data_IF_574444067261
#
_entry.id   IF_574444067261
#
_cell.length_a   1.000
_cell.length_b   1.000
_cell.length_c   1.000
_cell.angle_alpha   90.00
_cell.angle_beta   90.00
_cell.angle_gamma   90.00
#
_symmetry.space_group_name_H-M   'P 1'
#
loop_
_entity.id
_entity.type
_entity.pdbx_description
1 polymer ?
#
# COMPACT_ATOMS: atom_id res chain seq x y z
N UNK A 1 -12.36 6.87 -28.93
CA UNK A 1 -13.02 5.41 -28.08
C UNK A 1 -12.00 4.36 -28.84
N UNK A 2 -11.26 3.33 -28.01
CA UNK A 2 -10.63 2.17 -28.31
C UNK A 2 -11.43 1.51 -27.49
N UNK A 3 -12.85 0.58 -28.32
CA UNK A 3 -12.88 -0.88 -27.19
C UNK A 3 -12.04 -1.70 -26.86
N UNK A 4 -11.00 -2.02 -25.07
CA UNK A 4 -10.54 -2.87 -25.29
C UNK A 4 -11.78 -3.95 -24.86
N UNK A 5 -11.90 -4.56 -25.72
CA UNK A 5 -13.00 -6.30 -25.51
C UNK A 5 -11.80 -6.66 -24.48
N UNK A 6 -11.83 -6.44 -23.54
CA UNK A 6 -11.01 -7.65 -22.76
C UNK A 6 -11.56 -9.38 -22.46
N UNK A 7 -10.71 -10.25 -23.37
CA UNK A 7 -11.34 -11.49 -23.36
C UNK A 7 -10.00 -12.11 -22.17
N UNK A 8 -10.74 -11.81 -21.34
CA UNK A 8 -9.85 -12.49 -19.58
C UNK A 8 -9.30 -13.57 -20.04
N UNK A 9 -8.22 -14.11 -20.38
CA UNK A 9 -7.36 -15.42 -20.79
C UNK A 9 -7.77 -16.18 -19.43
N UNK A 10 -8.01 -17.25 -19.37
CA UNK A 10 -8.29 -18.19 -18.36
C UNK A 10 -7.17 -18.43 -16.93
N UNK A 11 -7.24 -17.80 -16.08
CA UNK A 11 -6.62 -17.67 -14.79
C UNK A 11 -5.63 -19.56 -15.17
N UNK A 12 -4.34 -19.10 -15.21
CA UNK A 12 -3.80 -20.70 -15.46
C UNK A 12 -3.90 -21.36 -13.91
N UNK A 13 -3.86 -22.69 -13.67
CA UNK A 13 -4.71 -23.67 -12.88
C UNK A 13 -3.61 -23.31 -11.71
N UNK A 14 -2.33 -23.63 -12.32
CA UNK A 14 -1.19 -23.01 -10.84
C UNK A 14 -1.42 -21.71 -10.25
N UNK A 15 -1.87 -20.68 -10.45
CA UNK A 15 -2.91 -19.09 -9.76
C UNK A 15 -3.35 -19.80 -9.22
N UNK A 16 -4.87 -20.42 -9.98
CA UNK A 16 -6.29 -20.04 -9.76
C UNK A 16 -6.15 -21.17 -8.06
N UNK A 17 -5.63 -22.44 -8.40
CA UNK A 17 -5.17 -23.30 -7.29
C UNK A 17 -5.05 -22.57 -5.82
N UNK A 18 -4.31 -21.94 -5.94
CA UNK A 18 -3.37 -21.07 -5.17
C UNK A 18 -4.55 -19.47 -4.78
N UNK A 19 -5.47 -19.28 -5.23
CA UNK A 19 -6.21 -17.71 -4.89
C UNK A 19 -5.32 -16.70 -5.96
N UNK A 20 -4.29 -16.82 -6.46
CA UNK A 20 -3.99 -15.61 -7.17
C UNK A 20 -4.18 -15.67 -8.33
N UNK A 21 -4.67 -14.11 -8.48
CA UNK A 21 -5.30 -13.96 -9.98
C UNK A 21 -4.71 -12.72 -10.68
N UNK A 22 -3.90 -12.03 -9.52
CA UNK A 22 -2.88 -10.84 -10.06
C UNK A 22 -2.30 -11.00 -9.38
N UNK A 23 -1.03 -10.44 -9.70
CA UNK A 23 0.14 -9.83 -8.78
C UNK A 23 -0.21 -8.00 -8.59
N UNK A 24 0.18 -7.64 -7.16
CA UNK A 24 0.47 -6.36 -6.80
C UNK A 24 2.14 -6.01 -6.37
N UNK A 25 2.69 -5.01 -6.35
CA UNK A 25 3.99 -4.53 -5.79
C UNK A 25 3.84 -5.20 -4.45
N UNK A 26 2.92 -5.37 -3.64
CA UNK A 26 3.04 -5.88 -2.29
C UNK A 26 3.33 -7.34 -2.49
N UNK A 27 2.37 -8.02 -3.37
CA UNK A 27 2.35 -9.26 -3.73
C UNK A 27 3.47 -9.93 -4.15
N UNK A 28 4.81 -8.68 -5.12
CA UNK A 28 5.97 -9.26 -6.06
C UNK A 28 6.86 -9.45 -4.45
N UNK A 29 6.31 -8.52 -3.54
CA UNK A 29 7.89 -8.79 -2.65
C UNK A 29 7.41 -9.39 -1.16
N UNK A 30 6.04 -9.76 -0.68
CA UNK A 30 5.44 -10.95 0.29
C UNK A 30 6.63 -12.19 0.09
N UNK A 31 7.03 -13.08 1.03
CA UNK A 31 7.52 -14.61 0.88
C UNK A 31 6.25 -14.83 0.10
N UNK A 32 6.42 -16.44 -0.91
CA UNK A 32 5.77 -16.93 -1.80
C UNK A 32 4.92 -17.94 -1.17
N UNK A 33 5.16 -18.30 0.00
CA UNK A 33 4.46 -19.00 1.13
C UNK A 33 3.32 -18.13 1.75
N UNK A 34 4.01 -17.39 2.15
CA UNK A 34 3.14 -16.21 3.07
C UNK A 34 1.85 -15.89 2.51
N UNK A 35 1.70 -15.12 0.82
CA UNK A 35 1.09 -14.73 0.06
C UNK A 35 0.28 -16.27 -0.63
N UNK A 36 0.61 -17.53 -0.57
CA UNK A 36 -0.56 -18.13 -0.49
C UNK A 36 -0.89 -18.38 0.42
N UNK A 37 -0.95 -18.71 2.12
CA UNK A 37 -1.29 -19.13 2.91
C UNK A 37 -2.60 -17.80 2.80
N UNK A 38 -1.79 -16.84 2.88
CA UNK A 38 -2.76 -15.51 2.89
C UNK A 38 -3.86 -15.64 1.87
N UNK A 39 -3.86 -15.95 0.52
CA UNK A 39 -4.87 -16.02 -0.63
C UNK A 39 -5.61 -17.23 -1.06
N UNK A 40 -5.24 -18.72 -0.23
CA UNK A 40 -5.64 -19.58 -0.79
C UNK A 40 -6.41 -19.97 0.66
N UNK A 41 -6.10 -19.54 2.01
CA UNK A 41 -6.80 -19.85 3.18
C UNK A 41 -7.32 -18.65 3.64
N UNK A 42 -6.63 -17.79 4.03
CA UNK A 42 -6.99 -16.63 5.20
C UNK A 42 -8.47 -15.70 4.61
N UNK A 43 -7.85 -15.02 3.42
CA UNK A 43 -8.69 -14.32 2.63
C UNK A 43 -10.50 -14.88 2.44
N UNK A 44 -10.31 -16.55 1.20
CA UNK A 44 -11.71 -16.79 1.43
C UNK A 44 -12.40 -16.63 2.77
N UNK A 45 -11.89 -17.16 3.84
CA UNK A 45 -12.74 -17.46 5.27
C UNK A 45 -13.05 -15.75 5.64
N UNK A 46 -12.20 -15.24 5.86
CA UNK A 46 -12.50 -13.89 5.90
C UNK A 46 -13.89 -13.22 5.37
N UNK A 47 -13.80 -13.06 4.21
CA UNK A 47 -14.73 -13.22 3.17
C UNK A 47 -15.93 -13.69 3.44
N UNK A 48 -16.21 -15.35 3.39
CA UNK A 48 -17.10 -15.98 3.86
C UNK A 48 -17.70 -15.61 4.77
N UNK A 49 -16.74 -15.00 6.38
CA UNK A 49 -17.32 -14.36 7.29
C UNK A 49 -17.97 -13.72 7.56
N UNK A 50 -17.41 -12.59 6.66
CA UNK A 50 -18.12 -11.36 6.58
C UNK A 50 -19.21 -11.62 5.84
N UNK A 51 -19.18 -12.01 5.10
CA UNK A 51 -20.60 -12.07 3.99
C UNK A 51 -21.71 -12.79 4.96
N UNK A 52 -21.53 -13.72 5.79
CA UNK A 52 -22.42 -14.60 6.46
C UNK A 52 -22.94 -13.52 8.15
N UNK A 53 -21.85 -12.83 8.36
CA UNK A 53 -22.23 -11.68 9.81
C UNK A 53 -22.97 -10.75 8.92
N UNK A 54 -23.15 -10.05 7.62
CA UNK A 54 -23.47 -9.21 7.40
C UNK A 54 -25.13 -10.28 6.77
N UNK A 55 -25.24 -11.05 6.83
CA UNK A 55 -26.66 -11.83 6.82
C UNK A 55 -26.74 -12.37 8.01
N UNK A 56 -26.52 -11.84 9.08
CA UNK A 56 -27.24 -11.82 10.57
C UNK A 56 -26.53 -12.97 11.32
N UNK A 57 -25.80 -13.73 11.09
CA UNK A 57 -25.07 -14.87 11.30
C UNK A 57 -23.87 -13.90 12.74
N UNK A 58 -24.50 -14.56 13.64
CA UNK A 58 -24.03 -13.85 15.15
C UNK A 58 -22.25 -15.10 15.51
N UNK A 59 -22.63 -15.88 14.88
CA UNK A 59 -21.17 -16.90 14.83
C UNK A 59 -19.67 -15.87 14.02
N UNK A 60 -20.56 -15.98 12.80
CA UNK A 60 -19.54 -15.14 11.96
C UNK A 60 -19.00 -13.93 12.35
N UNK A 61 -19.45 -13.08 13.47
CA UNK A 61 -18.85 -11.87 14.14
C UNK A 61 -17.76 -12.58 14.53
N UNK A 62 -17.86 -13.77 15.05
CA UNK A 62 -16.09 -13.92 15.78
C UNK A 62 -15.46 -14.28 15.08
N UNK A 63 -15.72 -15.19 13.78
CA UNK A 63 -14.98 -15.85 12.61
C UNK A 63 -14.32 -14.62 11.46
N UNK A 64 -15.10 -13.26 11.67
CA UNK A 64 -14.80 -12.07 10.97
C UNK A 64 -13.54 -11.16 11.67
N UNK A 65 -13.57 -11.54 13.01
CA UNK A 65 -13.00 -11.56 14.14
C UNK A 65 -11.35 -11.85 14.36
N UNK A 66 -11.36 -13.25 13.72
CA UNK A 66 -10.54 -13.91 13.98
C UNK A 66 -9.56 -14.06 12.78
N UNK A 67 -9.97 -13.62 11.45
CA UNK A 67 -9.70 -14.14 10.42
C UNK A 67 -9.11 -12.34 9.88
N UNK A 68 -10.01 -11.39 10.87
CA UNK A 68 -9.47 -10.10 9.99
C UNK A 68 -7.72 -9.83 10.82
N UNK A 69 -6.79 -9.16 9.58
CA UNK A 69 -5.83 -8.86 9.93
C UNK A 69 -5.85 -7.11 10.98
N UNK A 70 -5.40 -6.99 11.77
CA UNK A 70 -4.84 -5.65 12.35
C UNK A 70 -4.11 -4.62 11.62
N UNK A 71 -5.09 -3.53 11.21
CA UNK A 71 -4.57 -2.78 10.21
C UNK A 71 -3.77 -2.25 11.67
N UNK A 72 -1.98 -1.79 11.01
CA UNK A 72 -1.42 -1.13 12.03
C UNK A 72 -1.78 0.48 12.09
N UNK A 73 -1.59 0.86 13.42
CA UNK A 73 -1.61 2.67 13.44
C UNK A 73 -1.10 3.26 12.73
N UNK A 74 0.02 2.79 11.78
CA UNK A 74 0.84 3.25 10.77
C UNK A 74 0.02 3.42 9.17
N UNK A 75 -0.73 2.28 9.16
CA UNK A 75 -1.54 2.16 8.10
C UNK A 75 -2.93 3.30 7.84
N UNK A 76 -3.48 3.05 9.33
CA UNK A 76 -4.62 3.45 9.15
C UNK A 76 -4.16 5.48 8.90
N UNK A 77 -3.11 5.89 9.93
CA UNK A 77 -2.61 7.50 9.74
C UNK A 77 -2.24 7.74 8.19
N UNK A 78 -1.37 6.99 7.41
CA UNK A 78 -1.18 7.17 6.31
C UNK A 78 -2.04 7.25 5.36
N UNK A 79 -3.32 6.47 5.80
CA UNK A 79 -4.45 6.26 4.94
C UNK A 79 -5.32 7.72 5.07
N UNK A 80 -5.27 8.33 6.04
CA UNK A 80 -5.86 8.93 6.45
C UNK A 80 -5.18 10.94 6.17
N UNK A 81 -4.06 10.53 6.58
CA UNK A 81 -3.58 11.59 6.35
C UNK A 81 -3.61 11.86 4.47
N UNK A 82 -2.93 10.71 3.76
CA UNK A 82 -3.01 10.53 2.13
C UNK A 82 -4.09 11.28 1.43
N UNK A 83 -5.61 10.59 2.06
CA UNK A 83 -6.85 10.88 1.66
C UNK A 83 -6.88 12.57 1.89
N UNK A 84 -6.69 13.01 2.87
CA UNK A 84 -6.85 14.38 3.35
C UNK A 84 -5.70 15.36 2.57
N UNK A 85 -4.60 14.97 2.31
CA UNK A 85 -3.51 15.56 1.55
C UNK A 85 -4.40 16.15 -0.04
N UNK A 86 -4.80 14.94 -0.20
CA UNK A 86 -5.04 15.14 -1.68
C UNK A 86 -6.42 15.67 -1.74
N UNK A 87 -7.44 15.76 -0.72
CA UNK A 87 -8.83 16.78 -1.11
C UNK A 87 -8.00 18.03 -0.88
N UNK A 88 -7.17 18.19 -0.53
CA UNK A 88 -6.73 19.52 0.24
C UNK A 88 -5.94 20.48 -1.12
N UNK A 89 -5.19 19.33 -1.55
CA UNK A 89 -4.56 19.52 -3.01
C UNK A 89 -5.24 20.12 -4.04
N UNK A 90 -6.27 19.40 -3.65
CA UNK A 90 -7.12 20.07 -5.19
C UNK A 90 -8.56 20.41 -4.82
N UNK A 91 -8.16 21.22 -3.81
CA UNK A 91 -9.15 22.50 -3.26
C UNK A 91 -10.05 21.50 -2.88
N UNK A 92 -10.50 20.75 -2.31
CA UNK A 92 -12.19 19.94 -2.24
C UNK A 92 -12.90 20.18 -0.99
N UNK A 93 -11.75 20.78 0.04
CA UNK A 93 -11.67 21.04 1.17
C UNK A 93 -10.85 21.51 1.93
N UNK A 94 -10.99 22.26 3.21
CA UNK A 94 -10.30 22.83 3.76
C UNK A 94 -9.31 22.20 4.38
N UNK A 95 -8.40 22.74 4.89
CA UNK A 95 -7.17 21.87 5.59
C UNK A 95 -7.85 21.67 7.25
N UNK A 96 -8.45 22.41 7.71
CA UNK A 96 -9.32 22.74 9.38
C UNK A 96 -10.55 21.51 8.99
N UNK A 97 -11.24 21.10 8.02
CA UNK A 97 -12.22 19.87 7.77
C UNK A 97 -11.42 18.92 7.13
N UNK A 98 -10.04 18.53 6.52
CA UNK A 98 -9.39 17.52 6.53
C UNK A 98 -9.03 16.92 7.94
N UNK A 99 -7.94 17.46 8.46
CA UNK A 99 -7.68 17.32 9.51
C UNK A 99 -8.70 16.67 10.98
N UNK A 100 -10.05 17.22 11.06
CA UNK A 100 -10.89 16.77 11.23
C UNK A 100 -11.44 15.33 11.08
N UNK A 101 -11.65 15.71 9.82
CA UNK A 101 -12.38 14.14 9.29
C UNK A 101 -11.26 12.95 9.35
N UNK A 102 -10.08 13.21 9.24
CA UNK A 102 -8.90 12.35 9.61
C UNK A 102 -8.98 12.04 11.07
N UNK A 103 -9.02 12.85 12.08
CA UNK A 103 -9.27 12.50 12.94
C UNK A 103 -9.78 11.77 13.77
N UNK A 104 -10.99 11.85 12.69
CA UNK A 104 -12.65 11.28 12.91
C UNK A 104 -12.67 9.66 12.63
N UNK A 105 -11.75 9.44 11.51
CA UNK A 105 -11.46 8.18 10.68
C UNK A 105 -10.48 7.53 11.49
N UNK A 106 -9.42 8.01 12.40
CA UNK A 106 -8.42 7.03 13.11
C UNK A 106 -9.36 6.98 14.55
N UNK A 107 -10.21 7.79 14.83
CA UNK A 107 -10.85 7.36 16.45
C UNK A 107 -11.93 6.29 15.93
N UNK A 108 -12.93 5.81 14.72
CA UNK A 108 -13.64 5.09 14.36
C UNK A 108 -13.24 3.84 14.07
N UNK A 109 -11.87 3.82 13.25
CA UNK A 109 -11.29 2.48 13.26
C UNK A 109 -10.24 2.15 14.46
N UNK A 110 -10.67 2.95 16.13
CA UNK A 110 -9.58 2.10 17.05
C UNK A 110 -10.12 0.79 17.23
N UNK A 111 -8.83 -0.07 17.25
CA UNK A 111 -9.42 -1.16 17.79
C UNK A 111 -9.43 -1.51 18.48
N UNK A 112 -10.60 -2.48 18.96
CA UNK A 112 -10.95 -3.01 20.10
C UNK A 112 -9.93 -4.12 21.12
N UNK A 113 -8.98 -4.33 19.98
CA UNK A 113 -7.81 -5.51 20.12
C UNK A 113 -6.25 -4.92 19.33
N UNK A 114 -5.79 -4.44 19.82
CA UNK A 114 -4.48 -3.60 19.97
C UNK A 114 -3.83 -4.14 20.91
N UNK A 115 -2.39 -4.86 20.82
CA UNK A 115 -1.61 -5.27 22.33
C UNK A 115 -1.57 -3.62 22.96
N UNK A 116 -1.49 -3.78 24.43
CA UNK A 116 -1.49 -2.67 25.26
C UNK A 116 -0.28 -1.09 24.31
N UNK A 117 0.72 -1.38 23.80
CA UNK A 117 1.65 -0.53 22.73
C UNK A 117 0.32 0.28 21.79
N UNK A 118 -0.07 -0.87 20.58
CA UNK A 118 -0.70 0.32 19.92
C UNK A 118 -1.70 1.07 20.35
N UNK A 119 -3.05 0.58 21.50
CA UNK A 119 -3.44 1.20 22.18
C UNK A 119 -2.75 2.72 22.54
N UNK A 120 -1.72 2.45 23.26
CA UNK A 120 -0.58 3.37 24.02
C UNK A 120 -0.67 4.40 22.89
N UNK A 121 -0.56 3.81 21.50
CA UNK A 121 0.13 5.07 20.58
C UNK A 121 -1.22 5.83 20.01
N UNK A 122 -1.96 5.03 19.54
CA UNK A 122 -3.75 5.19 19.12
C UNK A 122 -3.72 7.24 20.07
N UNK A 123 -4.10 6.36 21.24
CA UNK A 123 -4.27 7.28 22.37
C UNK A 123 -2.99 8.65 22.70
N UNK A 124 -2.76 8.50 22.37
CA UNK A 124 -1.36 9.50 22.30
C UNK A 124 -1.15 10.24 20.86
N UNK A 125 -1.77 10.09 20.05
CA UNK A 125 -1.97 10.78 18.57
C UNK A 125 -3.28 11.32 18.80
N UNK A 126 -3.95 10.81 19.55
CA UNK A 126 -5.21 11.69 19.83
C UNK A 126 -5.15 12.42 20.74
N UNK A 127 -4.30 12.34 21.62
CA UNK A 127 -4.04 12.91 23.04
C UNK A 127 -3.37 14.32 22.58
N UNK A 128 -2.75 14.38 21.54
CA UNK A 128 -1.62 15.67 21.21
C UNK A 128 -2.39 16.50 20.22
N UNK A 129 -4.04 16.80 20.64
CA UNK A 129 -4.85 17.73 19.96
C UNK A 129 -4.61 17.55 18.15
N UNK A 130 -4.25 16.35 17.56
CA UNK A 130 -4.87 16.20 16.42
C UNK A 130 -2.86 16.98 15.89
N UNK A 131 -2.20 17.61 16.63
CA UNK A 131 -1.33 18.42 15.63
C UNK A 131 -0.05 17.88 15.17
N UNK A 132 -0.11 16.30 15.50
CA UNK A 132 1.11 15.37 14.54
C UNK A 132 -0.20 15.16 13.23
N UNK A 133 -1.11 14.47 13.38
CA UNK A 133 -1.84 14.42 12.18
C UNK A 133 -2.00 15.60 11.28
N UNK A 134 -2.36 16.91 11.80
CA UNK A 134 -1.95 18.13 11.34
C UNK A 134 -1.26 18.49 10.41
N UNK A 135 0.47 18.90 11.20
CA UNK A 135 1.49 18.87 10.84
C UNK A 135 1.65 17.80 9.43
N UNK A 136 1.85 16.66 9.40
CA UNK A 136 1.95 15.92 8.88
C UNK A 136 1.25 15.64 7.64
N UNK A 137 -0.48 16.08 7.75
CA UNK A 137 -1.24 16.61 6.47
C UNK A 137 -0.75 18.08 5.74
N UNK A 138 -0.14 18.83 6.68
CA UNK A 138 0.50 20.07 6.16
C UNK A 138 1.76 19.81 4.72
N UNK A 139 2.69 19.22 6.03
CA UNK A 139 3.87 19.35 5.08
C UNK A 139 4.08 18.05 3.81
N UNK A 140 2.55 16.50 3.77
CA UNK A 140 2.38 15.99 2.64
C UNK A 140 1.33 16.88 1.25
N UNK A 141 0.64 18.21 1.74
CA UNK A 141 -0.13 19.10 0.72
C UNK A 141 1.40 19.68 0.71
N UNK A 142 2.53 20.26 0.98
CA UNK A 142 3.54 20.81 0.38
C UNK A 142 4.47 19.91 -0.65
N UNK A 143 4.28 18.64 -0.32
CA UNK A 143 5.23 17.62 -1.25
C UNK A 143 4.05 17.12 -2.47
N UNK A 144 3.01 17.01 -2.28
CA UNK A 144 2.32 16.89 -3.28
C UNK A 144 1.90 18.07 -4.51
N UNK A 145 2.13 19.68 -3.81
CA UNK A 145 1.99 20.85 -4.54
C UNK A 145 3.52 20.92 -5.43
N UNK A 146 4.15 20.85 -4.46
CA UNK A 146 5.91 20.47 -5.67
C UNK A 146 6.03 19.57 -6.23
N UNK A 147 5.42 18.11 -6.17
CA UNK A 147 5.53 17.59 -7.14
C UNK A 147 4.84 17.30 -8.35
N UNK A 148 3.46 17.76 -7.93
CA UNK A 148 2.74 18.29 -9.18
C UNK A 148 2.09 19.72 -9.85
N UNK A 149 3.36 20.36 -9.51
CA UNK A 149 3.56 21.75 -9.71
C UNK A 149 3.21 21.89 -11.48
N UNK A 150 2.00 22.76 -11.43
CA UNK A 150 1.28 23.15 -12.55
C UNK A 150 0.25 21.85 -13.14
N UNK A 151 -0.37 21.14 -12.55
CA UNK A 151 -1.30 20.64 -12.20
C UNK A 151 -2.53 21.10 -11.96
N UNK A 152 -3.74 21.15 -13.22
CA UNK A 152 -4.88 21.79 -12.28
C UNK A 152 -5.79 21.01 -11.66
N UNK A 153 -5.17 19.81 -11.92
CA UNK A 153 -6.38 18.77 -11.02
C UNK A 153 -5.51 17.13 -10.96
N UNK A 154 -5.40 16.83 -10.22
CA UNK A 154 -4.61 15.19 -9.51
C UNK A 154 -5.63 13.89 -9.59
N UNK A 155 -5.50 13.24 -10.50
CA UNK A 155 -6.59 12.10 -10.69
C UNK A 155 -5.60 11.03 -8.97
N UNK A 156 -6.46 10.79 -8.16
CA UNK A 156 -6.20 9.69 -7.47
C UNK A 156 -6.88 8.70 -7.26
N UNK A 157 -5.77 7.74 -6.93
CA UNK A 157 -6.23 5.58 -7.00
C UNK A 157 -7.00 5.43 -8.45
N UNK A 158 -5.98 5.96 -9.52
CA UNK A 158 -6.58 5.27 -10.55
C UNK A 158 -5.84 4.44 -10.24
N UNK A 159 -6.71 3.06 -10.86
CA UNK A 159 -6.59 1.52 -11.22
C UNK A 159 -5.60 1.64 -12.77
N UNK A 160 -4.72 0.65 -11.97
CA UNK A 160 -3.64 0.48 -13.48
C UNK A 160 -3.82 -1.12 -13.43
N UNK A 161 -3.42 -1.63 -15.18
CA UNK A 161 -4.16 -2.99 -15.26
C UNK A 161 -2.88 -3.55 -16.52
N UNK A 162 -1.37 -3.49 -15.51
CA UNK A 162 0.30 -4.13 -16.78
C UNK A 162 0.13 -5.55 -16.94
N UNK A 163 -0.39 -6.10 -17.81
CA UNK A 163 0.31 -6.96 -19.33
C UNK A 163 1.35 -7.08 -19.21
N UNK A 164 2.37 -7.98 -18.80
CA UNK A 164 3.46 -8.48 -18.85
C UNK A 164 3.92 -9.57 -20.25
N UNK A 165 5.10 -9.35 -21.19
CA UNK A 165 5.28 -10.62 -21.76
C UNK A 165 5.71 -11.73 -20.99
N UNK A 166 5.33 -12.80 -21.02
CA UNK A 166 5.69 -14.09 -20.05
C UNK A 166 5.65 -14.49 -18.86
N UNK A 167 4.41 -13.18 -18.27
CA UNK A 167 3.83 -12.93 -17.06
C UNK A 167 2.35 -13.88 -17.43
N UNK A 168 2.27 -15.04 -16.93
CA UNK A 168 0.42 -15.30 -16.77
C UNK A 168 -0.56 -14.50 -16.51
N UNK A 169 -0.26 -13.57 -15.64
CA UNK A 169 -1.61 -12.59 -15.25
C UNK A 169 -0.89 -11.30 -14.78
N UNK A 170 -2.12 -10.39 -14.93
CA UNK A 170 -1.66 -8.98 -14.60
C UNK A 170 -1.46 -8.62 -13.37
N UNK A 171 -0.67 -7.19 -13.29
CA UNK A 171 0.06 -6.76 -12.15
C UNK A 171 -1.20 -5.22 -12.28
N UNK A 172 -1.86 -5.57 -10.88
CA UNK A 172 -3.23 -4.71 -10.48
C UNK A 172 -2.37 -4.07 -9.50
N UNK A 173 -2.71 -2.42 -9.66
CA UNK A 173 -2.07 -1.51 -8.61
C UNK A 173 -2.85 0.05 -8.70
N UNK A 174 -2.70 0.62 -7.81
CA UNK A 174 -3.16 2.09 -7.97
C UNK A 174 -2.80 2.55 -7.85
N UNK A 175 -2.29 3.97 -8.15
CA UNK A 175 -1.40 5.44 -7.95
C UNK A 175 -2.19 5.75 -7.26
N UNK A 176 -1.05 6.76 -6.13
CA UNK A 176 -1.32 7.44 -5.18
C UNK A 176 -2.01 9.15 -6.07
N UNK A 177 -1.37 9.23 -6.88
CA UNK A 177 -1.51 10.23 -7.83
C UNK A 177 -1.26 10.86 -9.02
N UNK A 178 -1.69 11.27 -10.13
CA UNK A 178 -1.25 11.74 -11.60
C UNK A 178 -1.77 12.86 -12.36
N UNK A 179 -1.02 13.87 -12.55
CA UNK A 179 -1.73 14.73 -12.93
C UNK A 179 -0.43 15.87 -13.77
N UNK A 180 -0.59 16.31 -14.86
CA UNK A 180 0.39 17.50 -15.78
C UNK A 180 1.25 16.47 -16.42
N UNK A 181 1.52 15.17 -16.77
CA UNK A 181 2.70 14.31 -16.98
C UNK A 181 3.16 13.78 -15.86
N UNK A 182 3.04 14.09 -14.86
CA UNK A 182 3.49 13.56 -13.28
C UNK A 182 3.02 11.94 -13.03
N UNK A 183 3.60 11.08 -12.37
CA UNK A 183 3.18 9.83 -11.75
C UNK A 183 3.62 10.37 -10.30
N UNK A 184 2.65 10.18 -8.98
CA UNK A 184 3.30 10.25 -8.04
C UNK A 184 2.93 9.37 -7.11
N UNK A 185 3.87 8.70 -6.09
CA UNK A 185 3.48 7.92 -5.01
C UNK A 185 4.16 8.98 -3.81
N UNK A 186 3.26 8.52 -2.36
CA UNK A 186 2.83 9.07 -1.70
C UNK A 186 3.68 8.71 -0.24
N UNK A 187 4.27 8.68 0.83
CA UNK A 187 5.04 8.02 1.71
C UNK A 187 4.72 8.45 2.79
N UNK A 188 4.10 8.79 4.07
CA UNK A 188 4.15 9.22 5.09
C UNK A 188 5.10 8.30 5.87
N UNK A 189 5.71 8.90 6.75
CA UNK A 189 6.40 8.76 8.02
C UNK A 189 6.25 8.82 9.07
N UNK A 190 5.17 8.15 9.93
CA UNK A 190 4.96 8.16 11.29
C UNK A 190 6.15 8.05 11.98
N UNK A 191 6.08 8.96 13.44
CA UNK A 191 6.97 9.00 14.54
C UNK A 191 6.83 7.25 15.16
N UNK A 192 8.00 6.90 15.31
CA UNK A 192 8.45 5.88 15.70
C UNK A 192 8.15 5.67 17.31
N UNK A 193 7.76 4.10 18.10
CA UNK A 193 7.74 4.36 19.60
C UNK A 193 9.53 4.36 19.64
N UNK A 194 9.81 5.00 20.96
CA UNK A 194 11.34 5.07 21.49
C UNK A 194 11.47 5.65 22.91
N UNK A 195 12.18 4.48 23.55
CA UNK A 195 12.25 4.35 25.01
C UNK A 195 13.04 5.40 25.35
N UNK A 196 13.72 6.12 24.64
CA UNK A 196 14.76 7.34 24.68
C UNK A 196 14.16 8.76 24.92
N UNK A 197 13.31 8.89 24.10
CA UNK A 197 12.33 9.84 23.98
C UNK A 197 11.81 10.41 25.42
N UNK A 198 11.56 11.37 26.02
CA UNK A 198 11.01 12.39 26.59
C UNK A 198 9.27 12.04 26.52
N UNK A 199 8.80 11.43 25.50
CA UNK A 199 7.54 11.49 24.70
C UNK A 199 7.06 10.06 24.38
N UNK A 200 7.96 9.00 24.73
CA UNK A 200 8.15 7.59 23.99
C UNK A 200 7.83 7.96 22.46
N UNK A 201 8.05 8.47 21.96
CA UNK A 201 7.68 8.89 20.18
C UNK A 201 9.40 9.55 19.79
N UNK A 202 10.23 8.74 18.93
CA UNK A 202 11.08 9.82 17.87
C UNK A 202 10.35 10.17 16.76
N UNK A 203 10.48 11.72 15.93
CA UNK A 203 10.32 11.33 14.50
C UNK A 203 10.79 10.45 13.75
N UNK A 204 9.96 10.18 12.62
CA UNK A 204 10.83 9.35 12.07
C UNK A 204 11.24 9.49 10.83
N UNK A 205 12.53 10.29 10.24
CA UNK A 205 13.12 11.02 9.16
C UNK A 205 12.61 10.60 7.78
N UNK A 206 12.40 11.44 6.87
CA UNK A 206 12.13 11.42 5.00
C UNK A 206 13.69 10.65 4.59
N UNK A 207 13.24 10.35 3.62
CA UNK A 207 14.96 9.53 3.53
C UNK A 207 15.38 10.45 2.47
N UNK A 208 16.51 10.59 2.66
CA UNK A 208 17.44 11.37 1.86
C UNK A 208 17.92 10.61 0.18
N UNK A 209 17.54 9.55 0.20
CA UNK A 209 16.73 8.87 -1.49
C UNK A 209 15.54 8.12 -1.16
N UNK A 210 15.51 7.98 -2.57
CA UNK A 210 13.89 7.31 -2.70
C UNK A 210 14.69 5.56 -2.37
N UNK A 211 13.45 4.91 -1.42
CA UNK A 211 14.03 3.97 -1.18
C UNK A 211 13.38 3.22 -2.71
N UNK A 212 14.30 1.87 -2.85
CA UNK A 212 14.05 1.32 -3.80
C UNK A 212 12.97 0.40 -4.39
N UNK A 213 12.09 0.17 -3.22
CA UNK A 213 10.55 -0.67 -2.97
C UNK A 213 9.40 -0.22 -3.42
N UNK A 214 9.96 1.82 -3.40
CA UNK A 214 8.71 2.73 -4.01
C UNK A 214 9.06 3.13 -5.00
N UNK A 215 10.42 2.81 -5.80
CA UNK A 215 10.88 3.06 -7.21
C UNK A 215 10.72 1.79 -8.03
N UNK A 216 10.42 0.67 -7.36
CA UNK A 216 9.46 -0.39 -8.41
C UNK A 216 8.14 -0.56 -8.21
N UNK A 217 7.25 0.16 -7.19
CA UNK A 217 6.29 0.48 -7.20
C UNK A 217 5.85 1.63 -8.54
N UNK A 218 6.08 2.62 -8.41
CA UNK A 218 5.99 4.01 -9.37
C UNK A 218 6.53 3.63 -10.68
N UNK A 219 7.46 2.16 -10.87
CA UNK A 219 8.17 2.28 -12.41
C UNK A 219 6.76 0.97 -13.11
N UNK A 220 6.34 0.50 -12.58
CA UNK A 220 5.51 0.12 -12.54
C UNK A 220 4.15 0.84 -13.42
N UNK A 221 3.90 1.63 -12.92
CA UNK A 221 2.85 2.88 -12.61
C UNK A 221 3.11 3.18 -14.22
N UNK A 222 4.82 3.94 -14.25
CA UNK A 222 5.36 4.75 -15.39
C UNK A 222 5.07 3.54 -16.39
N UNK A 223 5.09 2.19 -16.37
CA UNK A 223 5.09 1.35 -17.47
C UNK A 223 3.46 0.94 -17.88
N UNK A 224 2.49 1.15 -17.10
CA UNK A 224 1.23 1.16 -17.08
C UNK A 224 0.36 2.22 -17.92
N UNK A 225 1.04 3.79 -17.76
CA UNK A 225 0.54 4.54 -18.45
C UNK A 225 1.48 4.93 -19.61
N UNK A 226 2.32 4.18 -20.40
CA UNK A 226 3.25 4.23 -21.42
C UNK A 226 4.57 5.53 -21.21
N UNK A 227 4.48 5.89 -19.89
CA UNK A 227 5.29 6.93 -19.48
C UNK A 227 4.91 8.14 -18.94
N UNK A 228 6.01 9.17 -18.53
CA UNK A 228 5.84 10.29 -17.48
C UNK A 228 6.52 10.21 -16.48
N UNK A 229 6.94 11.46 -15.99
CA UNK A 229 7.87 11.73 -14.81
C UNK A 229 7.59 11.46 -13.56
N UNK A 230 8.41 10.32 -13.22
CA UNK A 230 7.97 9.48 -11.35
C UNK A 230 8.88 10.61 -10.33
N UNK A 231 7.61 10.86 -9.42
CA UNK A 231 7.81 10.96 -8.24
C UNK A 231 7.72 10.44 -7.20
N UNK A 232 8.14 10.72 -6.31
CA UNK A 232 8.29 9.81 -4.75
C UNK A 232 7.83 10.96 -3.92
N UNK A 233 6.80 10.83 -2.92
CA UNK A 233 6.99 12.12 -2.36
C UNK A 233 7.29 11.83 -0.75
N UNK A 234 7.90 11.83 0.41
CA UNK A 234 8.06 11.52 1.86
C UNK A 234 7.85 12.81 2.11
N UNK A 235 6.75 12.69 3.23
CA UNK A 235 6.72 13.36 4.63
C UNK A 235 6.37 12.88 6.06
N UNK A 236 7.03 13.68 6.55
CA UNK A 236 6.30 13.29 8.19
C UNK A 236 5.99 14.92 8.60
N UNK A 237 5.97 14.66 10.09
CA UNK A 237 5.11 15.84 10.93
C UNK A 237 5.96 17.08 10.42
N UNK A 238 7.61 17.39 10.33
CA UNK A 238 8.50 18.21 9.89
C UNK A 238 8.73 18.79 8.76
N UNK A 239 8.67 17.71 7.83
CA UNK A 239 9.49 18.21 6.87
C UNK A 239 8.96 17.49 5.90
N UNK A 240 8.99 17.27 4.12
CA UNK A 240 8.95 16.47 3.00
C UNK A 240 10.12 16.87 2.34
N UNK A 241 10.35 15.82 1.44
CA UNK A 241 11.20 15.93 0.38
C UNK A 241 10.06 15.26 -0.93
N UNK A 242 10.46 15.55 -2.21
CA UNK A 242 10.69 14.87 -3.60
C UNK A 242 11.44 14.44 -4.26
N UNK A 243 11.43 13.20 -4.13
CA UNK A 243 12.50 12.88 -5.20
C UNK A 243 12.19 12.62 -6.75
N UNK A 244 12.66 13.10 -7.55
CA UNK A 244 11.91 12.55 -8.86
C UNK A 244 13.09 11.66 -9.30
N UNK A 245 12.48 10.32 -9.95
CA UNK A 245 13.35 8.97 -10.41
C UNK A 245 13.60 9.46 -11.95
N UNK A 246 14.80 8.44 -11.76
CA UNK A 246 15.39 8.85 -13.27
C UNK A 246 14.68 7.54 -13.87
N UNK A 247 14.63 7.30 -15.42
CA UNK A 247 14.25 6.19 -15.93
C UNK A 247 15.77 5.46 -15.93
N UNK A 248 16.66 5.57 -15.66
CA UNK A 248 17.92 4.56 -15.73
C UNK A 248 17.17 3.42 -14.23
N UNK A 249 16.81 4.21 -13.12
CA UNK A 249 16.61 3.69 -11.94
C UNK A 249 15.13 2.54 -12.27
N UNK A 250 14.12 3.91 -12.87
CA UNK A 250 12.94 2.97 -13.40
C UNK A 250 12.81 1.58 -13.99
N UNK A 251 13.97 1.53 -14.91
CA UNK A 251 14.39 0.68 -15.57
C UNK A 251 15.29 -0.54 -15.34
N UNK A 252 16.19 -0.24 -14.28
CA UNK A 252 16.41 -1.00 -13.43
C UNK A 252 15.22 -2.29 -12.67
N UNK A 253 14.83 -1.23 -11.89
CA UNK A 253 13.72 -1.42 -10.67
C UNK A 253 12.41 -2.35 -11.19
N UNK A 254 12.27 -2.07 -12.93
CA UNK A 254 11.26 -2.51 -13.79
C UNK A 254 11.95 -4.02 -13.91
N UNK A 255 13.54 -3.59 -14.87
CA UNK A 255 14.21 -5.40 -14.56
C UNK A 255 14.34 -5.94 -13.53
N UNK A 256 14.48 -6.27 -12.43
CA UNK A 256 14.22 -6.99 -11.16
C UNK A 256 12.98 -7.41 -10.28
N UNK A 257 12.35 -6.58 -11.02
CA UNK A 257 10.53 -6.82 -10.89
C UNK A 257 10.14 -7.83 -11.96
N UNK A 258 10.77 -7.67 -12.98
CA UNK A 258 10.34 -8.93 -14.02
C UNK A 258 11.07 -10.32 -13.56
N UNK A 259 12.40 -10.42 -13.11
CA UNK A 259 13.16 -11.39 -12.85
C UNK A 259 12.47 -12.03 -11.37
N UNK A 260 11.91 -11.13 -10.45
CA UNK A 260 11.53 -11.81 -9.39
C UNK A 260 9.71 -12.24 -9.92
N UNK A 261 9.36 -11.59 -10.76
CA UNK A 261 8.03 -12.62 -11.29
C UNK A 261 8.29 -13.56 -12.01
N UNK A 262 9.07 -13.95 -12.88
CA UNK A 262 9.43 -15.21 -13.55
C UNK A 262 9.93 -16.16 -12.67
N UNK A 263 10.71 -15.93 -11.75
CA UNK A 263 11.28 -16.52 -10.72
C UNK A 263 9.85 -17.35 -9.68
N UNK A 264 9.48 -16.54 -9.50
CA UNK A 264 7.78 -16.92 -8.62
C UNK A 264 6.73 -17.35 -9.82
N UNK A 265 6.30 -17.46 -11.02
CA UNK A 265 5.94 -18.26 -11.88
C UNK A 265 6.42 -19.73 -12.00
N UNK A 266 7.66 -19.59 -12.26
CA UNK A 266 8.54 -20.96 -12.13
C UNK A 266 8.43 -21.73 -11.03
N UNK A 267 8.23 -21.44 -9.71
CA UNK A 267 7.91 -21.81 -8.93
C UNK A 267 6.66 -22.43 -8.47
N UNK A 268 5.65 -21.41 -8.95
CA UNK A 268 3.96 -22.16 -8.87
C UNK A 268 4.05 -23.12 -9.94
N UNK A 269 4.42 -22.90 -11.12
CA UNK A 269 4.55 -24.36 -12.22
C UNK A 269 4.52 -25.36 -11.69
N UNK A 270 6.13 -25.78 -11.16
CA UNK A 270 6.65 -26.34 -10.29
C UNK A 270 6.55 -27.32 -9.50
N UNK A 271 5.41 -26.55 -8.58
CA UNK A 271 5.07 -27.26 -6.90
C UNK A 271 3.42 -27.37 -7.13
N UNK A 272 3.51 -28.70 -6.54
CA UNK A 272 1.95 -29.13 -6.19
C UNK A 272 1.49 -28.22 -4.59
N UNK A 273 2.35 -28.55 -3.84
CA UNK A 273 1.72 -28.27 -2.30
C UNK A 273 2.63 -27.16 -1.81
N UNK A 274 1.85 -26.86 -0.57
CA UNK A 274 2.64 -25.62 -0.11
C UNK A 274 3.94 -25.98 0.54
N UNK A 275 4.14 -27.78 1.02
CA UNK A 275 5.64 -27.61 1.29
C UNK A 275 6.60 -28.06 0.36
N UNK A 276 6.23 -28.02 -0.89
CA UNK A 276 7.10 -27.48 -2.00
C UNK A 276 7.83 -26.65 -2.31
N UNK A 277 6.99 -25.24 -1.87
CA UNK A 277 7.10 -23.88 -1.82
C UNK A 277 7.88 -23.99 -0.47
N UNK A 278 7.70 -24.35 0.55
CA UNK A 278 8.50 -23.61 1.17
C UNK A 278 9.70 -24.56 1.01
N UNK A 279 10.24 -25.47 0.33
CA UNK A 279 11.28 -26.39 0.31
C UNK A 279 12.31 -25.78 -0.42
N UNK A 280 11.43 -25.14 -1.79
CA UNK A 280 12.08 -24.59 -2.51
C UNK A 280 12.63 -23.03 -2.42
N UNK A 281 11.70 -22.25 -1.76
CA UNK A 281 12.05 -21.18 -1.13
C UNK A 281 12.91 -21.02 -0.56
N UNK A 282 13.67 -21.43 0.70
CA UNK A 282 14.07 -21.32 1.44
C UNK A 282 14.13 -20.71 2.32
N UNK A 283 12.95 -20.39 3.54
CA UNK A 283 11.99 -19.73 3.91
C UNK A 283 12.91 -19.44 4.88
N UNK A 284 13.38 -18.37 5.49
CA UNK A 284 13.95 -17.99 6.79
C UNK A 284 12.43 -17.26 7.55
N UNK A 285 12.42 -18.51 8.38
CA UNK A 285 11.23 -17.93 9.36
C UNK A 285 11.44 -17.08 10.81
N UNK A 286 12.62 -16.36 10.63
CA UNK A 286 13.05 -15.28 11.74
C UNK A 286 12.73 -14.20 11.71
N UNK A 287 11.88 -13.44 10.17
CA UNK A 287 11.38 -12.65 9.97
C UNK A 287 9.39 -12.50 10.47
N UNK A 288 9.54 -13.98 11.19
CA UNK A 288 7.81 -14.18 11.08
C UNK A 288 7.83 -13.88 12.85
#
# INVERSE_FOLDING_TARGET
MSQFSSSRAKIPEHYASRGIRHWSNTKIRCPLAYLIAEYSYRQPRYYAAKKASENGDAEADLQVAHYAKPKSINMLAGTAVHEAAFEIANGKTSQSEAVRHALSTLQEHRPAKYNKRDITITDHLLSDDGKRVATTIEQTVEGIREAFAGANQIDVEEKIELELPGIDVPIIGYTDGRGAGVIGEVKTRWDRISANSKTGFANNSVPARAELNDIAQIALYQKAFGGGTCKIIYANRISHIVHEVSQEQLDEAMNQTLVQLRKRQRILERTETMRDIIDLCEVDWSDF
#
